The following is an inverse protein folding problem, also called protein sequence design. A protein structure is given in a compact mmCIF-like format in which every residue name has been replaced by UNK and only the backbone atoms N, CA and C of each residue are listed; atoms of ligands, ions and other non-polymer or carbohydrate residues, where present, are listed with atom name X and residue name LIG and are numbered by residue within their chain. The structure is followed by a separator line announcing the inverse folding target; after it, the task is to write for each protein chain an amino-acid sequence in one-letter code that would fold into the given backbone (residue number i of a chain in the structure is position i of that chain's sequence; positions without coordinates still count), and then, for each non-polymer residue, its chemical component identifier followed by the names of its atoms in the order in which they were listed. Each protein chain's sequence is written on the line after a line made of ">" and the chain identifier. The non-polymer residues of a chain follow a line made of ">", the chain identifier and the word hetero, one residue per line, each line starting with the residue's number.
data_IF_178145621926
#
_entry.id   IF_178145621926
#
_cell.length_a   1.000
_cell.length_b   1.000
_cell.length_c   1.000
_cell.angle_alpha   90.00
_cell.angle_beta   90.00
_cell.angle_gamma   90.00
#
_symmetry.space_group_name_H-M   'P 1'
#
loop_
_entity.id
_entity.type
_entity.pdbx_description
1 polymer ?
#
# COMPACT_ATOMS: atom_id res chain seq x y z
N UNK A 1 -8.52 -65.90 -43.64
CA UNK A 1 -8.87 -64.98 -44.32
C UNK A 1 -9.29 -63.49 -44.36
N UNK A 2 -8.72 -62.66 -44.78
CA UNK A 2 -8.48 -62.42 -46.04
C UNK A 2 -7.43 -60.75 -46.14
N UNK A 3 -6.46 -60.86 -46.22
CA UNK A 3 -6.15 -60.00 -47.77
C UNK A 3 -7.11 -58.83 -48.51
N UNK A 4 -6.92 -57.86 -49.05
CA UNK A 4 -5.83 -57.28 -49.50
C UNK A 4 -5.93 -55.50 -49.84
N UNK A 5 -4.85 -54.65 -49.91
CA UNK A 5 -4.43 -54.26 -50.57
C UNK A 5 -3.46 -53.22 -50.27
N UNK A 6 -2.19 -52.67 -50.05
CA UNK A 6 -1.19 -51.88 -51.10
C UNK A 6 -2.24 -50.72 -51.79
N UNK A 7 -1.80 -49.35 -52.18
CA UNK A 7 -0.29 -48.56 -52.06
C UNK A 7 -0.34 -47.44 -51.43
N UNK A 8 0.70 -46.47 -51.57
CA UNK A 8 2.03 -46.35 -50.90
C UNK A 8 2.80 -45.20 -50.60
N UNK A 9 3.90 -44.61 -49.86
CA UNK A 9 5.26 -44.89 -50.13
C UNK A 9 6.21 -44.29 -50.61
N UNK A 10 7.09 -43.90 -50.17
CA UNK A 10 8.18 -43.40 -50.22
C UNK A 10 9.27 -43.33 -48.98
N UNK A 11 10.28 -43.98 -49.38
CA UNK A 11 11.70 -44.42 -48.57
C UNK A 11 12.57 -43.59 -48.61
N UNK A 12 13.48 -42.30 -47.56
CA UNK A 12 14.86 -41.85 -47.66
C UNK A 12 15.05 -42.23 -46.85
N UNK A 13 16.43 -43.01 -46.79
CA UNK A 13 17.40 -43.35 -45.49
C UNK A 13 18.48 -42.79 -45.82
N UNK A 14 19.13 -42.21 -44.93
CA UNK A 14 20.95 -41.81 -44.76
C UNK A 14 21.42 -41.80 -43.76
N UNK A 15 22.26 -42.77 -43.95
CA UNK A 15 23.12 -43.49 -42.65
C UNK A 15 24.48 -42.55 -42.10
N UNK A 16 24.42 -42.61 -41.01
CA UNK A 16 25.92 -42.27 -39.77
C UNK A 16 25.80 -40.65 -40.35
N UNK A 17 26.40 -39.86 -39.15
CA UNK A 17 27.35 -40.22 -38.08
C UNK A 17 27.31 -39.98 -36.93
N UNK A 18 28.24 -40.84 -36.20
CA UNK A 18 28.29 -40.41 -34.95
C UNK A 18 29.56 -39.94 -34.57
N UNK A 19 29.74 -38.87 -33.98
CA UNK A 19 30.76 -37.68 -34.04
C UNK A 19 30.64 -37.18 -32.35
N UNK A 20 31.11 -37.50 -31.45
CA UNK A 20 31.31 -36.97 -30.46
C UNK A 20 32.06 -35.40 -30.22
N UNK A 21 31.74 -34.93 -30.24
CA UNK A 21 32.33 -33.23 -30.07
C UNK A 21 32.30 -32.53 -28.93
N UNK A 22 32.83 -32.25 -27.95
CA UNK A 22 32.83 -31.60 -26.71
C UNK A 22 32.62 -30.28 -26.74
N UNK A 23 32.01 -29.77 -25.64
CA UNK A 23 32.29 -28.18 -24.88
C UNK A 23 30.71 -26.83 -24.99
N UNK A 24 30.92 -26.58 -24.14
CA UNK A 24 29.43 -25.19 -24.14
C UNK A 24 27.83 -25.27 -24.12
N UNK A 25 27.74 -25.86 -22.52
CA UNK A 25 26.16 -25.41 -21.85
C UNK A 25 25.92 -24.17 -22.09
N UNK A 26 25.08 -23.66 -23.42
CA UNK A 26 24.44 -22.86 -23.43
C UNK A 26 23.29 -22.36 -22.71
N UNK A 27 23.99 -21.59 -21.51
CA UNK A 27 22.45 -21.39 -20.86
C UNK A 27 21.19 -20.78 -21.05
N UNK A 28 20.42 -21.88 -21.56
CA UNK A 28 19.05 -21.70 -22.28
C UNK A 28 18.54 -21.18 -21.54
N UNK A 29 18.09 -19.58 -21.60
CA UNK A 29 17.40 -18.45 -20.73
C UNK A 29 15.74 -19.48 -21.09
N UNK A 30 15.10 -19.61 -20.53
CA UNK A 30 13.50 -19.76 -20.68
C UNK A 30 12.98 -18.51 -20.84
N UNK A 31 12.18 -18.18 -21.74
CA UNK A 31 11.29 -17.14 -22.10
C UNK A 31 10.97 -16.56 -20.86
N UNK A 32 10.52 -15.77 -20.37
CA UNK A 32 10.04 -15.22 -19.27
C UNK A 32 8.41 -15.56 -19.56
N UNK A 33 7.93 -16.61 -18.64
CA UNK A 33 6.29 -16.58 -18.61
C UNK A 33 5.54 -15.03 -18.36
N UNK A 34 4.83 -15.00 -19.63
CA UNK A 34 3.94 -13.69 -19.50
C UNK A 34 3.03 -14.31 -18.77
N UNK A 35 2.53 -13.82 -17.51
CA UNK A 35 1.62 -13.82 -16.43
C UNK A 35 -0.03 -13.49 -17.27
N UNK A 36 -0.64 -14.52 -18.21
CA UNK A 36 -1.74 -14.30 -18.83
C UNK A 36 -2.46 -13.95 -17.63
N UNK A 37 -3.30 -12.59 -18.41
CA UNK A 37 -4.52 -11.48 -17.07
C UNK A 37 -5.44 -12.92 -17.30
N UNK A 38 -5.59 -13.41 -16.18
CA UNK A 38 -7.05 -14.17 -16.42
C UNK A 38 -8.31 -13.68 -17.44
N UNK A 39 -8.67 -14.61 -18.28
CA UNK A 39 -10.09 -14.07 -19.14
C UNK A 39 -11.13 -13.83 -18.10
N UNK A 40 -11.57 -12.88 -17.88
CA UNK A 40 -13.07 -11.84 -17.30
C UNK A 40 -13.19 -12.56 -18.26
N UNK A 41 -14.70 -13.11 -17.78
CA UNK A 41 -15.69 -13.32 -18.46
C UNK A 41 -16.79 -11.82 -18.80
N UNK A 42 -17.03 -12.25 -19.92
CA UNK A 42 -17.77 -10.66 -20.20
C UNK A 42 -19.33 -10.74 -19.49
N UNK A 43 -19.45 -9.46 -19.31
CA UNK A 43 -20.35 -8.98 -18.16
C UNK A 43 -21.79 -9.26 -19.32
N UNK A 44 -22.63 -10.44 -18.73
CA UNK A 44 -24.04 -11.24 -19.94
C UNK A 44 -25.08 -9.62 -19.29
N UNK A 45 -25.87 -9.11 -20.30
CA UNK A 45 -26.62 -8.14 -20.26
C UNK A 45 -28.11 -8.57 -20.04
N UNK A 46 -28.58 -10.14 -19.91
CA UNK A 46 -29.95 -10.45 -19.81
C UNK A 46 -29.26 -10.70 -17.99
N UNK A 47 -28.38 -11.00 -17.28
CA UNK A 47 -27.99 -11.20 -15.93
C UNK A 47 -29.03 -10.45 -14.72
N UNK A 48 -29.86 -10.49 -13.43
CA UNK A 48 -30.11 -9.50 -12.87
C UNK A 48 -28.98 -8.64 -12.37
N UNK A 49 -29.52 -6.71 -12.19
CA UNK A 49 -28.47 -6.05 -12.19
C UNK A 49 -27.24 -6.05 -10.80
N UNK A 50 -28.19 -6.47 -9.93
CA UNK A 50 -26.89 -6.75 -8.35
C UNK A 50 -25.80 -7.70 -9.11
N UNK A 51 -26.04 -8.59 -10.12
CA UNK A 51 -25.16 -9.54 -10.17
C UNK A 51 -23.58 -8.80 -11.06
N UNK A 52 -24.51 -8.29 -12.01
CA UNK A 52 -23.92 -7.27 -13.05
C UNK A 52 -22.91 -6.33 -12.06
N UNK A 53 -23.17 -5.51 -11.06
CA UNK A 53 -22.76 -5.02 -10.46
C UNK A 53 -21.42 -5.46 -9.62
N UNK A 54 -22.00 -6.73 -8.93
CA UNK A 54 -21.14 -7.49 -7.52
C UNK A 54 -19.88 -8.04 -9.16
N UNK A 55 -20.02 -8.32 -10.27
CA UNK A 55 -18.78 -8.68 -11.35
C UNK A 55 -17.80 -7.38 -11.34
N UNK A 56 -18.98 -6.39 -11.67
CA UNK A 56 -18.22 -5.22 -11.75
C UNK A 56 -16.99 -4.48 -11.09
N UNK A 57 -17.80 -5.19 -9.13
CA UNK A 57 -16.94 -4.77 -8.20
C UNK A 57 -15.55 -5.57 -8.25
N UNK A 58 -15.89 -7.04 -8.54
CA UNK A 58 -15.00 -7.92 -8.30
C UNK A 58 -13.75 -7.64 -9.29
N UNK A 59 -14.04 -7.38 -10.64
CA UNK A 59 -13.12 -6.70 -12.22
C UNK A 59 -12.98 -5.49 -11.40
N UNK A 60 -13.05 -4.61 -10.30
CA UNK A 60 -11.94 -3.77 -10.23
C UNK A 60 -11.49 -3.72 -8.90
N UNK A 61 -11.84 -4.67 -8.11
CA UNK A 61 -11.05 -5.13 -6.97
C UNK A 61 -9.64 -6.05 -7.36
N UNK A 62 -9.93 -6.90 -8.42
CA UNK A 62 -9.12 -7.89 -9.03
C UNK A 62 -7.91 -7.06 -9.86
N UNK A 63 -8.35 -6.00 -10.30
CA UNK A 63 -7.38 -4.89 -11.09
C UNK A 63 -6.76 -3.63 -10.11
N UNK A 64 -7.26 -3.23 -9.01
CA UNK A 64 -6.86 -2.38 -7.74
C UNK A 64 -5.49 -3.48 -7.64
N UNK A 65 -5.95 -4.81 -7.25
CA UNK A 65 -4.43 -5.49 -6.61
C UNK A 65 -3.47 -6.47 -7.64
N UNK A 66 -4.01 -6.54 -9.05
CA UNK A 66 -2.97 -7.70 -9.62
C UNK A 66 -2.23 -6.92 -10.98
N UNK A 67 -3.25 -6.48 -11.83
CA UNK A 67 -2.89 -5.61 -12.93
C UNK A 67 -1.93 -4.88 -13.26
N UNK A 68 -1.17 -4.14 -13.57
CA UNK A 68 -0.36 -3.26 -13.71
C UNK A 68 1.42 -3.54 -13.77
N UNK A 69 2.16 -2.75 -13.52
CA UNK A 69 4.27 -2.77 -13.37
C UNK A 69 4.29 -1.84 -12.74
N UNK A 70 4.40 -2.89 -11.45
CA UNK A 70 5.19 -1.97 -10.38
C UNK A 70 6.34 -0.95 -10.57
N UNK A 71 7.08 -1.20 -11.41
CA UNK A 71 8.57 -0.35 -11.64
C UNK A 71 7.85 1.21 -12.17
N UNK A 72 6.80 0.87 -13.22
CA UNK A 72 6.17 1.90 -13.58
C UNK A 72 5.33 3.33 -12.77
N UNK A 73 4.17 2.39 -12.05
CA UNK A 73 3.57 2.88 -10.90
C UNK A 73 4.45 3.50 -9.58
N UNK A 74 5.67 3.37 -9.23
CA UNK A 74 6.59 3.86 -8.82
C UNK A 74 7.08 5.13 -9.34
N UNK A 75 7.83 4.99 -10.37
CA UNK A 75 7.90 6.16 -11.37
C UNK A 75 6.95 7.21 -11.87
N UNK A 76 5.86 6.66 -12.22
CA UNK A 76 4.77 7.97 -12.61
C UNK A 76 3.56 8.12 -11.05
N UNK A 77 3.44 7.30 -10.83
CA UNK A 77 2.55 7.18 -9.41
C UNK A 77 3.25 8.40 -8.27
N UNK A 78 3.36 7.15 -7.49
CA UNK A 78 4.32 8.12 -6.33
C UNK A 78 5.76 7.06 -5.48
N UNK A 79 6.68 7.60 -5.79
CA UNK A 79 8.05 7.13 -5.39
C UNK A 79 7.72 6.81 -3.75
N UNK A 80 8.50 5.34 -3.75
CA UNK A 80 8.18 4.50 -2.59
C UNK A 80 7.17 4.27 -1.96
N UNK A 81 5.80 4.18 -3.14
CA UNK A 81 4.72 3.30 -3.07
C UNK A 81 4.76 2.37 -3.98
N UNK A 82 5.17 1.11 -3.48
CA UNK A 82 4.42 -0.20 -4.56
C UNK A 82 2.73 0.20 -4.25
N UNK A 83 2.13 -0.05 -5.99
CA UNK A 83 1.01 0.07 -6.43
C UNK A 83 0.62 -0.77 -7.70
N UNK A 84 -0.15 -2.04 -7.23
CA UNK A 84 -0.40 -2.82 -8.34
C UNK A 84 -1.01 -2.32 -9.55
N UNK A 85 -2.18 -1.53 -10.15
CA UNK A 85 -3.03 -1.38 -9.98
C UNK A 85 -3.29 -0.70 -11.46
N UNK A 86 -4.24 -1.60 -12.63
CA UNK A 86 -4.76 -1.17 -13.91
C UNK A 86 -6.17 -0.22 -13.22
N UNK A 87 -5.90 1.32 -13.04
CA UNK A 87 -6.80 1.77 -12.49
C UNK A 87 -7.38 2.14 -13.47
N UNK A 88 -7.07 2.76 -14.03
CA UNK A 88 -8.12 2.80 -15.95
C UNK A 88 -9.39 2.16 -16.08
N UNK A 89 -8.95 0.76 -15.46
CA UNK A 89 -9.92 -0.31 -15.67
C UNK A 89 -10.78 -0.72 -15.06
N UNK A 90 -9.96 -0.25 -13.33
CA UNK A 90 -10.57 0.15 -11.81
C UNK A 90 -11.74 1.31 -12.29
N UNK A 91 -11.32 2.59 -12.59
CA UNK A 91 -12.51 3.46 -13.13
C UNK A 91 -13.26 3.11 -14.36
N UNK A 92 -13.18 2.60 -15.56
CA UNK A 92 -14.27 1.55 -16.09
C UNK A 92 -15.44 1.34 -15.58
N UNK A 93 -14.79 0.04 -14.70
CA UNK A 93 -15.51 -0.40 -13.79
C UNK A 93 -16.66 -0.10 -13.12
N UNK A 94 -16.45 0.80 -12.10
CA UNK A 94 -17.15 1.33 -11.07
C UNK A 94 -18.18 2.43 -11.95
N UNK A 95 -17.32 3.12 -13.03
CA UNK A 95 -18.33 3.80 -13.66
C UNK A 95 -19.70 3.52 -14.47
N UNK A 96 -19.19 2.36 -15.25
CA UNK A 96 -20.63 1.27 -15.58
C UNK A 96 -21.43 0.93 -14.12
N UNK A 97 -20.60 0.62 -13.08
CA UNK A 97 -21.20 0.22 -12.16
C UNK A 97 -22.05 1.86 -11.67
N UNK A 98 -21.66 3.07 -11.34
CA UNK A 98 -22.77 3.91 -10.79
C UNK A 98 -24.06 4.65 -12.13
N UNK A 99 -23.76 3.42 -13.02
CA UNK A 99 -24.66 3.75 -14.47
C UNK A 99 -26.16 2.79 -13.98
N UNK A 100 -25.07 1.85 -13.96
CA UNK A 100 -26.37 0.10 -12.99
C UNK A 100 -27.12 0.89 -11.84
N UNK A 101 -26.51 1.50 -10.31
CA UNK A 101 -26.96 2.20 -10.00
C UNK A 101 -26.80 3.41 -9.61
N UNK A 102 -27.62 4.57 -9.98
CA UNK A 102 -27.26 5.90 -10.00
C UNK A 102 -27.70 6.56 -8.56
N UNK A 103 -27.88 5.58 -7.79
CA UNK A 103 -28.16 6.23 -6.15
C UNK A 103 -27.46 5.71 -5.11
N UNK A 104 -26.45 4.59 -5.36
CA UNK A 104 -25.84 3.82 -4.88
C UNK A 104 -24.51 5.23 -4.41
N UNK A 105 -24.37 5.75 -3.34
CA UNK A 105 -23.47 6.34 -2.76
C UNK A 105 -22.11 6.12 -2.53
N UNK A 106 -22.00 4.64 -2.42
CA UNK A 106 -20.73 3.72 -2.00
C UNK A 106 -19.75 3.61 -3.19
N UNK A 107 -20.78 3.45 -4.76
CA UNK A 107 -20.68 2.98 -6.01
C UNK A 107 -19.28 4.31 -6.25
N UNK A 108 -20.47 5.61 -5.77
CA UNK A 108 -19.49 6.53 -6.36
C UNK A 108 -18.38 6.92 -5.24
N UNK A 109 -18.51 6.78 -4.12
CA UNK A 109 -16.67 6.84 -3.06
C UNK A 109 -16.44 6.30 -3.47
N UNK A 110 -16.52 4.59 -4.57
CA UNK A 110 -15.08 3.91 -5.20
C UNK A 110 -14.50 4.66 -5.97
N UNK A 111 -16.04 4.77 -7.12
CA UNK A 111 -15.39 5.66 -8.43
C UNK A 111 -14.32 7.03 -7.64
N UNK A 112 -14.60 7.37 -6.93
CA UNK A 112 -14.05 8.87 -6.69
C UNK A 112 -12.68 8.62 -6.15
N UNK A 113 -12.55 7.49 -5.44
CA UNK A 113 -11.39 7.08 -4.71
C UNK A 113 -10.40 6.68 -5.70
N UNK A 114 -10.54 6.23 -7.05
CA UNK A 114 -10.09 5.35 -8.06
C UNK A 114 -9.42 6.93 -8.83
N UNK A 115 -10.35 7.82 -8.81
CA UNK A 115 -10.00 8.70 -9.57
C UNK A 115 -9.23 9.95 -8.74
N UNK A 116 -9.06 9.57 -7.30
CA UNK A 116 -8.21 10.31 -6.67
C UNK A 116 -6.56 9.46 -6.53
N UNK A 117 -6.85 7.71 -6.85
CA UNK A 117 -5.18 7.38 -6.77
C UNK A 117 -4.87 7.76 -8.45
N UNK A 118 -5.38 8.32 -9.39
CA UNK A 118 -4.83 8.23 -10.63
C UNK A 118 -4.44 9.64 -10.55
N UNK A 119 -4.85 10.66 -9.55
CA UNK A 119 -4.44 12.01 -9.45
C UNK A 119 -5.23 13.24 -10.16
N UNK A 120 -6.59 12.40 -9.99
CA UNK A 120 -7.80 13.18 -11.11
C UNK A 120 -8.97 13.96 -10.21
N UNK A 121 -7.78 15.12 -9.17
CA UNK A 121 -8.83 15.51 -7.82
C UNK A 121 -10.11 16.22 -8.85
N UNK A 122 -9.67 17.06 -9.88
CA UNK A 122 -11.29 17.80 -10.38
C UNK A 122 -12.84 16.56 -10.60
N UNK A 123 -12.01 15.53 -11.15
CA UNK A 123 -12.85 14.55 -11.36
C UNK A 123 -13.75 13.93 -9.93
N UNK A 124 -12.79 13.59 -9.41
CA UNK A 124 -13.34 13.25 -8.12
C UNK A 124 -13.99 13.89 -7.13
N UNK A 125 -13.57 15.61 -7.00
CA UNK A 125 -14.77 16.52 -6.61
C UNK A 125 -16.00 16.33 -7.65
N UNK A 126 -16.06 16.35 -8.50
CA UNK A 126 -17.50 16.68 -8.69
C UNK A 126 -18.06 15.24 -8.40
N UNK A 127 -17.46 14.14 -8.72
CA UNK A 127 -18.02 12.60 -8.10
C UNK A 127 -18.61 12.79 -6.69
N UNK A 128 -17.82 13.31 -5.90
CA UNK A 128 -18.22 13.67 -4.33
C UNK A 128 -19.27 14.29 -4.60
N UNK A 129 -19.12 15.11 -5.28
CA UNK A 129 -20.75 16.38 -4.82
C UNK A 129 -21.85 15.62 -5.99
N UNK A 130 -21.70 14.62 -6.73
CA UNK A 130 -23.22 13.67 -6.71
C UNK A 130 -23.32 13.06 -5.63
N UNK A 131 -22.61 12.67 -4.72
CA UNK A 131 -23.32 12.08 -3.77
C UNK A 131 -23.78 13.43 -2.53
N UNK A 132 -22.79 14.50 -2.56
CA UNK A 132 -23.39 15.18 -1.62
C UNK A 132 -24.31 16.20 -2.36
N UNK A 133 -25.27 15.81 -3.24
CA UNK A 133 -25.95 16.12 -4.34
C UNK A 133 -27.37 14.82 -3.58
N UNK A 134 -26.82 14.03 -3.57
CA UNK A 134 -27.87 13.08 -2.68
C UNK A 134 -28.32 12.79 -1.49
N UNK A 135 -27.35 13.46 -0.68
CA UNK A 135 -26.82 12.91 0.65
C UNK A 135 -26.13 14.47 1.21
N UNK A 136 -26.97 15.54 1.44
CA UNK A 136 -25.75 16.48 1.88
C UNK A 136 -25.27 16.40 3.19
N UNK A 137 -26.01 15.89 4.43
CA UNK A 137 -25.68 14.96 5.07
C UNK A 137 -24.45 14.41 5.67
N UNK A 138 -24.09 13.23 4.52
CA UNK A 138 -23.37 12.18 4.15
C UNK A 138 -22.17 12.86 4.99
N UNK A 139 -21.44 12.59 6.48
CA UNK A 139 -19.91 12.81 7.03
C UNK A 139 -18.88 12.74 5.95
N UNK A 140 -18.83 11.72 5.49
CA UNK A 140 -17.59 10.69 4.86
C UNK A 140 -17.54 11.88 3.80
N UNK A 141 -18.08 11.73 2.72
CA UNK A 141 -18.27 12.45 1.69
C UNK A 141 -17.76 13.88 1.71
N UNK A 142 -18.61 14.62 2.88
CA UNK A 142 -18.36 15.80 3.17
C UNK A 142 -16.92 16.24 3.35
N UNK A 143 -16.08 15.18 4.31
CA UNK A 143 -14.69 15.11 4.53
C UNK A 143 -13.77 15.18 3.83
N UNK A 144 -14.12 13.74 2.38
CA UNK A 144 -12.88 13.65 1.47
C UNK A 144 -13.12 14.60 0.53
N UNK A 145 -14.07 15.35 0.31
CA UNK A 145 -14.78 16.49 -0.47
C UNK A 145 -14.01 17.99 -0.20
N UNK A 146 -14.23 18.15 0.98
CA UNK A 146 -13.17 19.08 1.87
C UNK A 146 -11.48 19.08 1.52
N UNK A 147 -11.48 18.11 2.09
CA UNK A 147 -9.96 17.74 1.90
C UNK A 147 -9.23 17.96 0.41
N UNK A 148 -10.06 16.99 -0.55
CA UNK A 148 -9.28 16.80 -1.48
C UNK A 148 -9.38 18.64 -2.46
N UNK A 149 -10.67 19.51 -1.49
CA UNK A 149 -10.38 20.96 -2.02
C UNK A 149 -9.41 21.51 -1.84
N UNK A 150 -9.34 21.34 -1.00
CA UNK A 150 -7.76 22.25 0.06
C UNK A 150 -6.67 21.51 -0.45
N UNK A 151 -6.38 20.53 -1.15
CA UNK A 151 -5.37 19.95 -1.86
C UNK A 151 -5.46 20.61 -3.35
N UNK A 152 -6.54 20.72 -3.87
CA UNK A 152 -6.72 21.35 -4.75
C UNK A 152 -6.79 23.07 -5.12
N UNK A 153 -6.40 23.65 -4.04
CA UNK A 153 -6.48 24.70 -3.76
C UNK A 153 -7.70 25.70 -3.55
N UNK A 154 -8.82 25.17 -3.75
CA UNK A 154 -10.13 25.56 -3.52
C UNK A 154 -10.36 25.32 -1.92
N UNK A 155 -9.64 26.40 -0.97
CA UNK A 155 -9.77 26.82 0.42
C UNK A 155 -11.63 27.49 0.59
N UNK A 156 -12.04 27.95 -0.04
CA UNK A 156 -13.54 28.11 0.26
C UNK A 156 -14.32 26.97 -0.09
N UNK A 157 -14.43 25.89 -0.83
CA UNK A 157 -14.80 24.58 -0.54
C UNK A 157 -14.25 23.79 0.38
N UNK A 158 -13.03 23.87 0.87
CA UNK A 158 -12.99 23.21 1.98
C UNK A 158 -13.72 24.04 3.68
N UNK A 159 -13.39 25.07 3.64
CA UNK A 159 -14.04 26.16 4.46
C UNK A 159 -15.45 25.84 4.77
N UNK A 160 -16.18 26.17 3.46
CA UNK A 160 -17.63 24.98 3.37
C UNK A 160 -18.06 23.61 3.80
N UNK A 161 -16.98 22.99 3.44
CA UNK A 161 -16.86 21.60 3.81
C UNK A 161 -16.49 21.41 5.67
N UNK A 162 -15.74 21.75 6.03
CA UNK A 162 -15.44 22.12 7.68
C UNK A 162 -16.55 22.47 8.53
N UNK A 163 -17.37 23.72 7.90
CA UNK A 163 -18.86 24.35 8.24
C UNK A 163 -19.60 23.28 8.33
N UNK A 164 -20.17 22.26 7.08
CA UNK A 164 -21.48 21.60 7.33
C UNK A 164 -20.88 20.10 8.05
N UNK A 165 -19.61 19.81 7.77
CA UNK A 165 -19.09 18.47 9.02
C UNK A 165 -19.69 19.05 10.31
N UNK A 166 -19.40 20.51 11.12
CA UNK A 166 -19.55 20.92 12.64
C UNK A 166 -21.05 21.10 12.61
N UNK A 167 -22.23 21.17 11.83
CA UNK A 167 -23.54 21.41 11.57
C UNK A 167 -23.93 19.67 11.75
N UNK A 168 -23.21 18.77 11.14
CA UNK A 168 -23.81 17.28 11.49
C UNK A 168 -22.72 16.40 12.86
N UNK A 169 -21.78 16.38 12.72
CA UNK A 169 -21.02 16.35 14.20
C UNK A 169 -19.94 16.97 14.40
N UNK A 170 -20.37 17.98 15.67
CA UNK A 170 -19.26 18.84 15.49
C UNK A 170 -17.48 18.24 16.62
N UNK A 171 -18.63 16.95 17.42
CA UNK A 171 -17.42 16.19 17.67
C UNK A 171 -16.31 15.14 17.12
N UNK A 172 -16.80 14.71 16.07
CA UNK A 172 -16.22 14.34 15.41
C UNK A 172 -15.74 14.78 14.17
N UNK A 173 -16.18 16.18 13.72
CA UNK A 173 -15.55 16.87 13.33
C UNK A 173 -13.99 17.72 14.06
N UNK A 174 -14.50 17.74 15.18
CA UNK A 174 -13.41 17.93 15.43
C UNK A 174 -11.79 17.06 15.90
N UNK A 175 -12.28 15.74 16.25
CA UNK A 175 -11.85 14.93 16.14
C UNK A 175 -10.71 14.54 15.21
N UNK A 176 -11.43 14.83 14.07
CA UNK A 176 -10.58 14.69 12.74
C UNK A 176 -9.48 16.32 12.49
N UNK A 177 -10.51 17.26 12.81
CA UNK A 177 -9.38 18.57 12.73
C UNK A 177 -7.70 18.63 13.49
N UNK A 178 -8.01 17.47 14.80
CA UNK A 178 -7.18 17.20 15.48
C UNK A 178 -6.06 16.28 14.94
N UNK A 179 -6.70 15.32 14.04
CA UNK A 179 -5.72 14.74 13.56
C UNK A 179 -5.23 15.01 12.19
N UNK A 180 -5.54 16.31 11.72
CA UNK A 180 -5.28 16.89 10.47
C UNK A 180 -4.17 17.96 10.80
N UNK A 181 -4.64 18.58 12.29
CA UNK A 181 -2.93 19.41 12.71
C UNK A 181 -1.63 18.49 13.13
N UNK A 182 -1.81 17.11 13.80
CA UNK A 182 -1.14 16.16 13.79
C UNK A 182 -0.28 16.01 12.40
N UNK A 183 -1.25 15.74 11.54
CA UNK A 183 -0.20 15.75 10.07
C UNK A 183 -0.12 16.64 9.50
N UNK A 184 -0.45 17.64 9.72
CA UNK A 184 0.39 19.05 9.14
C UNK A 184 1.98 19.54 10.17
N UNK A 185 1.86 18.51 11.11
CA UNK A 185 3.18 18.66 12.09
C UNK A 185 4.21 17.51 11.44
N UNK A 186 3.59 16.27 10.95
CA UNK A 186 4.42 15.41 10.89
C UNK A 186 5.18 15.29 9.37
N UNK A 187 3.96 16.14 8.65
CA UNK A 187 4.47 16.47 7.36
C UNK A 187 5.64 17.47 7.40
N UNK A 188 5.65 18.77 8.53
CA UNK A 188 7.44 19.68 8.67
C UNK A 188 8.24 18.60 9.67
N UNK A 189 8.17 17.17 9.99
CA UNK A 189 8.86 16.80 11.10
C UNK A 189 10.65 16.60 10.41
N UNK A 190 11.60 16.68 11.14
CA UNK A 190 12.51 16.14 10.32
C UNK A 190 12.82 14.72 10.46
N UNK A 191 13.76 14.14 9.34
CA UNK A 191 14.11 13.16 9.08
C UNK A 191 15.39 13.15 9.25
N UNK A 192 15.53 11.56 10.08
CA UNK A 192 17.12 11.06 10.98
C UNK A 192 18.02 10.55 10.01
N UNK A 193 18.80 10.68 9.26
CA UNK A 193 19.91 9.98 8.28
C UNK A 193 20.82 9.67 9.44
N UNK A 194 21.42 9.41 10.98
CA UNK A 194 21.72 9.29 11.73
C UNK A 194 21.27 8.51 12.87
N UNK A 195 21.82 7.87 13.44
CA UNK A 195 21.33 6.72 14.79
C UNK A 195 20.46 8.03 15.92
N UNK A 196 19.38 8.06 16.03
CA UNK A 196 18.59 8.91 17.03
C UNK A 196 18.78 9.18 18.42
N UNK A 197 19.86 9.90 19.18
CA UNK A 197 20.39 10.08 20.49
C UNK A 197 19.57 9.96 21.65
N UNK A 198 19.60 9.14 22.26
CA UNK A 198 18.99 9.05 23.84
C UNK A 198 17.97 8.39 23.77
N UNK A 199 17.72 7.42 22.88
CA UNK A 199 16.38 6.56 22.50
C UNK A 199 16.00 5.71 23.88
N UNK A 200 15.06 5.55 24.60
CA UNK A 200 14.69 4.97 25.78
C UNK A 200 14.97 3.03 25.89
N UNK A 201 15.59 3.39 26.70
CA UNK A 201 16.55 1.51 27.00
C UNK A 201 15.42 0.85 27.56
N UNK A 202 14.74 1.01 27.85
CA UNK A 202 13.05 0.12 28.09
C UNK A 202 12.24 0.19 27.69
N UNK A 203 11.18 -0.71 26.77
CA UNK A 203 9.58 -0.26 26.66
C UNK A 203 9.99 -0.36 25.31
N UNK A 204 11.17 0.12 24.36
CA UNK A 204 11.00 0.37 22.93
C UNK A 204 11.48 -0.38 22.23
N UNK A 205 10.76 -0.58 20.89
CA UNK A 205 10.65 -0.78 19.35
C UNK A 205 11.36 0.22 18.24
N UNK A 206 11.82 -1.29 17.24
CA UNK A 206 12.36 -0.60 16.23
C UNK A 206 11.74 -0.96 15.36
N UNK A 207 10.40 -0.72 14.60
CA UNK A 207 9.98 -0.78 13.37
C UNK A 207 10.27 -0.50 11.69
N UNK A 208 10.18 -1.73 11.46
CA UNK A 208 10.87 -1.66 9.67
C UNK A 208 10.35 -2.08 9.10
N UNK A 209 9.74 -0.99 8.22
CA UNK A 209 8.66 -1.34 7.31
C UNK A 209 9.10 -2.06 6.24
N UNK A 210 8.62 -3.00 5.28
CA UNK A 210 9.01 -3.84 4.08
C UNK A 210 9.31 -3.00 2.77
N UNK A 211 9.29 -3.17 2.24
CA UNK A 211 9.28 -2.91 0.60
C UNK A 211 9.09 -4.09 -0.91
N UNK A 212 8.50 -4.07 -1.72
CA UNK A 212 8.07 -5.06 -2.77
C UNK A 212 9.80 -5.96 -2.99
N UNK A 213 9.35 -7.02 -2.90
CA UNK A 213 10.38 -8.18 -2.94
C UNK A 213 10.54 -8.40 -4.82
N UNK A 214 11.79 -8.62 -5.51
CA UNK A 214 11.66 -8.96 -6.41
C UNK A 214 10.64 -10.42 -6.74
N UNK A 215 10.28 -10.50 -8.28
CA UNK A 215 9.51 -11.80 -8.14
C UNK A 215 9.79 -13.14 -7.89
N UNK A 216 10.74 -13.14 -8.17
CA UNK A 216 11.75 -14.60 -7.52
C UNK A 216 12.39 -14.41 -5.70
N UNK A 217 11.47 -13.89 -5.07
CA UNK A 217 11.60 -13.32 -3.90
C UNK A 217 12.36 -12.96 -3.28
N UNK A 218 13.58 -12.67 -3.85
CA UNK A 218 14.75 -11.98 -3.54
C UNK A 218 14.44 -10.22 -3.00
N UNK A 219 15.27 -9.86 -1.99
CA UNK A 219 15.03 -8.33 -1.47
C UNK A 219 15.89 -7.66 -2.53
N UNK A 220 15.07 -6.29 -2.52
CA UNK A 220 15.48 -5.71 -3.84
C UNK A 220 16.49 -4.37 -2.97
N UNK A 221 17.32 -3.90 -3.18
CA UNK A 221 18.25 -3.15 -2.26
C UNK A 221 17.80 -1.74 -1.45
N UNK A 222 16.11 -0.95 -1.76
CA UNK A 222 15.86 -0.21 -0.77
C UNK A 222 15.22 -1.13 0.48
N UNK A 223 14.89 -2.22 0.23
CA UNK A 223 14.56 -2.79 1.83
C UNK A 223 15.82 -3.21 2.21
N UNK A 224 17.10 -3.98 1.87
CA UNK A 224 18.36 -4.08 2.51
C UNK A 224 19.09 -3.04 2.92
N UNK A 225 18.52 -1.83 2.90
CA UNK A 225 19.30 -0.18 3.09
C UNK A 225 18.51 0.12 4.29
N UNK A 226 16.75 -0.20 4.12
CA UNK A 226 15.73 -0.31 5.27
C UNK A 226 16.63 -0.66 6.77
N UNK A 227 17.13 -2.10 6.19
CA UNK A 227 17.84 -2.98 7.06
C UNK A 227 18.88 -2.40 7.72
N UNK A 228 19.87 -1.91 6.83
CA UNK A 228 20.74 -1.39 7.25
C UNK A 228 20.75 -0.47 8.49
N UNK A 229 19.90 0.73 7.86
CA UNK A 229 19.27 1.47 9.18
C UNK A 229 19.06 1.07 10.40
N UNK A 230 17.81 -0.04 10.34
CA UNK A 230 17.08 -0.78 11.32
C UNK A 230 18.31 -1.13 12.12
N UNK A 231 19.15 -2.02 11.63
CA UNK A 231 20.24 -2.81 12.44
C UNK A 231 21.64 -1.27 12.96
N UNK A 232 21.70 -0.54 12.46
CA UNK A 232 22.26 0.75 13.08
C UNK A 232 21.67 0.73 14.66
N UNK A 233 20.77 1.29 14.23
CA UNK A 233 19.59 1.79 15.55
C UNK A 233 20.00 0.45 16.47
N UNK A 234 19.68 -0.86 16.35
CA UNK A 234 19.46 -2.15 16.90
C UNK A 234 20.49 -2.70 17.71
N UNK A 235 22.15 -1.81 17.08
CA UNK A 235 23.39 -2.20 17.61
C UNK A 235 23.57 -0.99 18.83
N UNK A 236 23.51 0.19 18.58
CA UNK A 236 23.39 0.94 19.44
C UNK A 236 22.37 0.66 20.79
N UNK A 237 20.92 0.14 20.49
CA UNK A 237 19.84 -0.30 21.25
C UNK A 237 19.93 -1.66 21.52
N UNK A 238 20.43 -2.19 22.14
CA UNK A 238 20.34 -3.74 22.24
C UNK A 238 19.44 -4.28 22.92
N UNK A 239 18.43 -3.53 23.73
CA UNK A 239 17.52 -4.03 24.63
C UNK A 239 16.09 -3.61 23.43
N UNK A 240 16.09 -3.27 22.75
CA UNK A 240 14.87 -2.89 21.74
C UNK A 240 14.65 -4.11 21.08
N UNK A 241 12.87 -4.50 20.99
CA UNK A 241 12.76 -5.30 19.78
C UNK A 241 12.45 -4.73 19.42
N UNK A 242 12.44 -5.63 18.17
CA UNK A 242 12.46 -5.46 16.36
C UNK A 242 11.52 -5.97 16.02
N UNK A 243 10.83 -4.75 14.78
CA UNK A 243 9.23 -5.54 14.35
C UNK A 243 9.35 -5.30 12.62
N UNK A 244 9.46 -6.84 12.33
CA UNK A 244 9.51 -6.23 10.32
C UNK A 244 8.29 -6.58 10.07
N UNK A 245 7.84 -5.59 9.16
CA UNK A 245 6.03 -5.73 8.62
C UNK A 245 6.31 -5.70 7.18
N UNK A 246 5.81 -6.79 6.64
CA UNK A 246 5.03 -6.46 5.69
C UNK A 246 5.16 -8.18 4.93
N UNK A 247 3.47 -8.43 4.35
CA UNK A 247 3.32 -9.44 4.31
C UNK A 247 2.79 -10.51 2.91
N UNK A 248 3.08 -9.46 1.88
CA UNK A 248 2.96 -10.05 0.54
C UNK A 248 4.07 -10.97 0.13
N UNK A 249 3.45 -12.12 -0.16
CA UNK A 249 4.84 -13.07 -0.82
C UNK A 249 5.29 -13.07 -1.98
N UNK A 250 6.72 -14.17 -2.02
CA UNK A 250 6.98 -13.71 -3.48
C UNK A 250 7.94 -15.24 -3.34
N UNK A 251 7.91 -16.19 -4.25
CA UNK A 251 7.83 -17.93 -3.96
C UNK A 251 7.82 -17.90 -2.50
N UNK A 252 6.79 -17.95 -2.04
CA UNK A 252 6.37 -18.46 -0.72
C UNK A 252 7.02 -17.47 0.64
N UNK A 253 8.14 -16.60 0.53
CA UNK A 253 8.31 -15.90 0.81
C UNK A 253 8.18 -14.57 1.65
N UNK A 254 7.71 -14.09 2.51
CA UNK A 254 7.39 -12.54 2.76
C UNK A 254 8.30 -11.98 3.10
N UNK A 255 8.33 -10.28 2.47
CA UNK A 255 9.18 -9.30 3.52
C UNK A 255 9.45 -9.14 4.84
N UNK A 256 8.68 -9.71 5.52
CA UNK A 256 9.17 -9.68 6.94
C UNK A 256 9.98 -11.17 7.30
N UNK A 257 9.28 -11.96 6.40
CA UNK A 257 10.47 -13.34 6.58
C UNK A 257 11.84 -12.98 6.26
N UNK A 258 12.03 -12.40 4.89
CA UNK A 258 13.72 -11.77 4.56
C UNK A 258 14.52 -11.00 5.07
N UNK A 259 13.39 -10.24 5.70
CA UNK A 259 13.95 -9.31 6.98
C UNK A 259 14.48 -10.14 7.62
N UNK A 260 13.53 -10.57 8.46
CA UNK A 260 14.21 -11.65 9.53
C UNK A 260 15.39 -12.48 9.43
N UNK A 261 15.22 -12.89 8.51
CA UNK A 261 16.95 -14.01 8.25
C UNK A 261 17.61 -13.33 7.73
N UNK A 262 17.85 -12.18 7.47
CA UNK A 262 18.74 -10.73 7.24
C UNK A 262 19.49 -10.20 8.47
N UNK A 263 18.38 -10.01 9.69
CA UNK A 263 18.74 -9.34 10.82
C UNK A 263 19.80 -10.23 11.30
N UNK A 264 19.14 -11.91 11.40
CA UNK A 264 20.06 -12.88 12.44
C UNK A 264 21.50 -13.36 11.55
N UNK A 265 21.25 -12.99 10.00
CA UNK A 265 22.32 -13.01 9.68
C UNK A 265 23.64 -12.18 10.04
N UNK A 266 23.25 -10.93 10.14
CA UNK A 266 23.71 -9.88 10.78
C UNK A 266 24.14 -9.93 12.08
N UNK A 267 23.93 -10.95 12.85
CA UNK A 267 23.99 -10.98 14.14
C UNK A 267 23.14 -10.46 15.24
N UNK A 268 21.41 -9.89 14.66
CA UNK A 268 20.65 -9.88 16.07
C UNK A 268 19.93 -11.13 16.34
N UNK A 269 20.00 -11.12 17.68
CA UNK A 269 19.67 -12.23 18.58
C UNK A 269 17.89 -12.79 17.69
N UNK A 270 17.86 -13.75 17.61
CA UNK A 270 16.43 -13.88 17.28
C UNK A 270 15.31 -13.81 17.71
N UNK A 271 15.38 -14.01 19.50
CA UNK A 271 14.35 -13.62 20.47
C UNK A 271 14.28 -12.22 20.39
N UNK A 272 14.91 -11.38 19.87
CA UNK A 272 14.38 -9.79 19.71
C UNK A 272 13.60 -9.31 18.70
N UNK A 273 13.97 -10.49 17.63
CA UNK A 273 13.19 -10.24 16.66
C UNK A 273 11.72 -10.76 16.44
N UNK A 274 10.57 -9.91 15.94
CA UNK A 274 8.98 -10.16 15.47
C UNK A 274 8.46 -10.25 14.29
N UNK A 275 8.12 -10.85 13.52
CA UNK A 275 7.54 -10.46 12.38
C UNK A 275 6.03 -10.32 12.37
N UNK A 276 5.76 -9.60 11.57
CA UNK A 276 4.65 -9.13 10.85
C UNK A 276 4.09 -9.73 9.45
N UNK A 277 3.66 -10.70 9.10
CA UNK A 277 3.80 -11.18 7.86
C UNK A 277 2.70 -11.14 7.15
N UNK A 278 1.95 -10.40 7.74
CA UNK A 278 0.14 -10.47 7.17
C UNK A 278 -0.76 -9.20 6.28
N UNK A 279 0.65 -7.90 6.30
CA UNK A 279 -0.08 -6.77 6.16
C UNK A 279 0.45 -6.88 4.57
N UNK A 280 -0.57 -6.20 3.91
CA UNK A 280 -0.70 -6.25 2.20
C UNK A 280 -0.17 -4.63 1.80
N UNK A 281 -0.39 -3.62 3.03
CA UNK A 281 -0.20 -2.46 2.98
C UNK A 281 0.21 -1.79 3.81
N UNK A 282 0.67 -0.01 3.87
CA UNK A 282 1.13 0.52 4.50
C UNK A 282 -0.01 1.01 5.71
N UNK A 283 -0.94 0.94 5.68
CA UNK A 283 -2.51 1.01 6.51
C UNK A 283 -2.66 -0.28 7.45
N UNK A 284 -2.19 -1.34 6.69
CA UNK A 284 -2.10 -2.83 7.68
C UNK A 284 -0.46 -2.54 8.11
N UNK A 285 -0.02 -2.45 7.56
CA UNK A 285 1.43 -2.53 8.58
C UNK A 285 1.75 -1.76 9.62
N UNK A 286 0.84 -0.36 9.95
CA UNK A 286 0.92 0.20 10.87
C UNK A 286 -0.02 -0.34 11.84
N UNK A 287 -1.43 -0.85 11.37
CA UNK A 287 -2.43 -1.58 12.25
C UNK A 287 -2.25 -2.94 13.28
N UNK A 288 -1.27 -3.99 11.93
CA UNK A 288 -0.86 -4.91 13.05
C UNK A 288 0.67 -4.77 13.98
N UNK A 289 1.38 -4.03 13.13
CA UNK A 289 2.82 -3.31 14.12
C UNK A 289 2.09 -2.69 15.31
N UNK A 290 1.31 -2.05 15.11
CA UNK A 290 0.67 -1.29 16.56
C UNK A 290 -0.23 -2.78 17.36
N UNK A 291 -0.94 -2.96 16.75
CA UNK A 291 -1.32 -4.61 18.05
C UNK A 291 -0.28 -5.58 18.35
N UNK A 292 1.12 -5.19 17.77
CA UNK A 292 1.76 -6.20 18.57
C UNK A 292 2.77 -5.38 19.58
N UNK A 293 2.93 -3.56 19.36
CA UNK A 293 3.57 -2.64 20.44
C UNK A 293 2.46 -2.97 21.55
N UNK A 294 1.11 -3.04 21.31
CA UNK A 294 0.05 -2.80 22.42
C UNK A 294 0.04 -4.24 23.42
N UNK A 295 0.22 -5.68 22.39
CA UNK A 295 0.69 -6.43 23.17
C UNK A 295 1.82 -6.98 24.21
N UNK A 296 2.87 -6.33 23.27
CA UNK A 296 4.48 -6.59 24.38
C UNK A 296 4.98 -5.40 25.09
N UNK A 297 3.48 -4.57 25.25
CA UNK A 297 3.50 -3.22 26.04
C UNK A 297 4.36 -2.33 25.68
N UNK A 298 5.24 -1.85 24.55
CA UNK A 298 5.99 -1.20 23.61
C UNK A 298 5.47 0.17 23.42
N UNK A 299 6.35 0.93 24.22
CA UNK A 299 5.62 2.48 24.36
C UNK A 299 6.30 3.25 23.30
N UNK A 300 7.50 3.22 23.37
CA UNK A 300 8.23 4.09 22.53
C UNK A 300 8.97 3.12 21.14
N UNK A 301 8.86 4.04 20.23
CA UNK A 301 9.20 3.71 18.50
C UNK A 301 9.96 4.51 17.96
N UNK A 302 10.97 3.92 17.24
CA UNK A 302 11.90 4.55 16.38
C UNK A 302 11.43 3.33 14.89
N UNK A 303 10.78 4.43 13.95
CA UNK A 303 10.18 3.95 12.75
C UNK A 303 11.12 4.13 11.78
N UNK A 304 11.51 2.80 11.04
CA UNK A 304 12.16 2.85 10.05
C UNK A 304 11.45 2.39 8.61
N UNK A 305 12.08 3.41 7.76
CA UNK A 305 11.85 3.08 6.46
C UNK A 305 12.57 4.46 5.11
N UNK A 306 12.42 4.02 3.91
CA UNK A 306 12.72 4.89 2.87
C UNK A 306 11.96 6.71 3.27
N UNK A 307 12.88 7.55 2.85
CA UNK A 307 12.96 8.92 3.72
C UNK A 307 11.78 9.37 2.78
N UNK A 308 11.24 9.12 1.20
CA UNK A 308 9.81 9.01 0.54
C UNK A 308 8.56 8.65 1.32
N UNK A 309 8.83 7.94 2.27
CA UNK A 309 7.87 7.13 2.82
C UNK A 309 7.46 7.57 4.26
N UNK A 310 8.77 7.97 5.01
CA UNK A 310 8.42 8.43 6.65
C UNK A 310 7.24 9.34 7.13
N UNK A 311 7.21 10.30 6.11
CA UNK A 311 5.83 11.02 6.88
C UNK A 311 4.38 10.01 6.66
N UNK A 312 4.40 9.27 5.79
CA UNK A 312 3.25 8.81 5.59
C UNK A 312 3.06 7.70 6.57
N UNK A 313 4.17 6.92 6.66
CA UNK A 313 4.15 5.92 7.74
C UNK A 313 3.77 6.41 9.33
N UNK A 314 4.66 7.58 9.70
CA UNK A 314 4.23 8.38 10.61
C UNK A 314 2.96 8.72 11.16
N UNK A 315 2.73 9.50 9.97
CA UNK A 315 1.21 9.79 9.87
C UNK A 315 0.67 8.74 10.30
N UNK A 316 0.45 7.55 9.39
CA UNK A 316 -0.63 5.90 9.80
C UNK A 316 -0.30 5.38 11.01
N UNK A 317 0.87 5.51 11.31
CA UNK A 317 1.22 4.59 13.14
C UNK A 317 0.76 5.35 14.09
N UNK A 318 0.71 6.83 14.03
CA UNK A 318 0.61 7.23 15.15
C UNK A 318 -1.56 7.71 15.27
N UNK A 319 -2.10 7.48 13.69
CA UNK A 319 -3.69 7.22 13.87
C UNK A 319 -4.14 6.22 14.46
N UNK A 320 -2.86 4.72 13.87
CA UNK A 320 -3.36 3.25 14.15
C UNK A 320 -3.03 3.11 16.25
N UNK A 321 -2.26 3.81 16.63
CA UNK A 321 -1.62 4.37 18.32
C UNK A 321 -3.00 5.23 18.64
N UNK A 322 -3.76 6.40 17.77
CA UNK A 322 -4.72 6.67 18.83
C UNK A 322 -6.40 5.83 18.56
N UNK A 323 -6.19 5.20 17.40
CA UNK A 323 -7.01 4.13 17.20
C UNK A 323 -7.17 2.98 18.99
N UNK A 324 -5.75 2.36 18.52
CA UNK A 324 -5.94 1.28 19.96
C UNK A 324 -5.96 1.68 21.40
N UNK A 325 -4.84 3.03 21.14
CA UNK A 325 -5.77 4.12 22.69
C UNK A 325 -6.88 3.67 23.33
N UNK A 326 -7.71 4.33 21.81
CA UNK A 326 -9.19 4.74 22.15
C UNK A 326 -10.11 3.22 22.41
N UNK A 327 -9.96 2.10 22.05
CA UNK A 327 -10.47 1.15 22.04
C UNK A 327 -10.17 0.42 22.59
N UNK A 328 -9.18 0.51 23.60
CA UNK A 328 -8.53 0.12 24.78
C UNK A 328 -8.95 1.28 26.48
N UNK A 329 -9.54 2.12 25.83
CA UNK A 329 -9.84 2.91 26.90
C UNK A 329 -8.42 3.45 27.83
N UNK A 330 -7.31 3.81 26.13
CA UNK A 330 -5.93 4.37 27.39
C UNK A 330 -5.86 5.68 27.05
N UNK A 331 -5.14 6.37 27.83
CA UNK A 331 -4.58 7.81 27.42
C UNK A 331 -3.00 7.39 26.38
N UNK A 332 -3.01 8.43 25.62
CA UNK A 332 -1.57 7.99 24.30
C UNK A 332 -0.58 8.30 25.39
N UNK A 333 0.07 6.97 24.96
CA UNK A 333 1.75 7.13 26.14
C UNK A 333 2.46 6.46 25.32
N UNK A 334 2.27 6.68 23.82
CA UNK A 334 3.70 6.38 23.10
C UNK A 334 4.37 7.53 22.46
N UNK A 335 5.47 7.17 22.25
CA UNK A 335 6.19 8.13 21.52
C UNK A 335 6.75 7.48 19.97
N UNK A 336 7.53 8.51 19.35
CA UNK A 336 7.74 8.25 17.43
C UNK A 336 8.65 9.10 17.39
N UNK A 337 10.30 8.18 16.72
CA UNK A 337 11.46 8.99 16.33
C UNK A 337 10.97 8.07 14.94
N UNK A 338 12.00 9.11 13.74
CA UNK A 338 12.49 8.14 12.87
C UNK A 338 13.74 7.98 12.84
N UNK A 339 13.69 7.01 11.73
CA UNK A 339 15.67 6.84 10.99
C UNK A 339 14.67 6.62 9.31
N UNK A 340 16.06 7.19 8.45
CA UNK A 340 15.75 6.87 7.39
C UNK A 340 16.62 6.62 6.42
N UNK A 341 16.47 5.74 5.90
CA UNK A 341 17.05 5.29 4.46
C UNK A 341 16.55 6.96 3.84
N UNK A 342 17.95 7.21 3.05
CA UNK A 342 17.82 8.39 2.24
C UNK A 342 17.52 8.37 1.02
N UNK A 343 16.30 7.85 0.40
CA UNK A 343 16.70 7.55 -1.01
C UNK A 343 16.16 8.79 -1.84
N UNK A 344 16.78 9.97 -1.70
CA UNK A 344 16.55 11.32 -2.37
C UNK A 344 18.26 11.77 -2.54
N UNK A 345 18.89 12.31 -3.52
CA UNK A 345 20.29 13.01 -3.76
C UNK A 345 20.51 13.93 -2.27
N UNK A 346 19.94 14.75 -2.05
CA UNK A 346 19.83 15.53 -1.10
C UNK A 346 18.88 15.44 0.26
N UNK A 347 19.32 15.61 1.43
CA UNK A 347 18.45 15.89 2.75
C UNK A 347 17.33 16.77 2.67
N UNK A 348 17.95 17.91 1.88
CA UNK A 348 16.95 19.28 1.72
C UNK A 348 16.24 18.87 0.05
N UNK A 349 16.08 17.97 -0.34
CA UNK A 349 15.48 17.62 -1.44
C UNK A 349 14.11 16.54 -0.75
N UNK A 350 14.58 15.93 -0.20
CA UNK A 350 13.71 15.06 1.15
C UNK A 350 13.11 15.78 1.77
N UNK A 351 13.05 16.78 2.02
CA UNK A 351 12.17 18.28 3.06
C UNK A 351 11.03 19.11 1.86
N UNK A 352 11.22 19.05 0.67
CA UNK A 352 10.93 19.14 -0.46
C UNK A 352 9.06 18.25 -0.94
N UNK A 353 8.57 18.47 0.18
CA UNK A 353 6.67 17.42 0.34
C UNK A 353 6.39 17.88 -0.98
N UNK A 354 5.86 16.97 -1.81
CA UNK A 354 5.29 17.14 -2.58
C UNK A 354 3.27 17.33 -2.20
N UNK A 355 2.52 17.85 -3.38
CA UNK A 355 1.33 18.08 -3.35
C UNK A 355 0.52 16.28 -3.46
N UNK A 356 1.91 15.58 -4.55
CA UNK A 356 1.41 14.25 -4.47
C UNK A 356 1.07 13.38 -3.03
N UNK A 357 2.80 13.62 -2.74
CA UNK A 357 2.81 12.86 -1.26
C UNK A 357 2.05 13.02 -0.47
N UNK A 358 1.11 14.27 -0.28
CA UNK A 358 0.16 15.02 0.87
C UNK A 358 -1.12 14.25 0.60
N UNK A 359 -1.34 14.25 -1.05
CA UNK A 359 -2.63 13.77 -1.47
C UNK A 359 -2.60 11.72 -0.95
N UNK A 360 -1.30 11.56 -0.73
CA UNK A 360 -1.55 9.94 0.08
C UNK A 360 -1.58 9.86 1.59
N UNK A 361 -0.92 11.09 2.01
CA UNK A 361 -0.91 10.73 3.28
C UNK A 361 -2.13 11.38 3.82
N UNK A 362 -2.93 11.88 2.99
CA UNK A 362 -4.09 12.14 3.64
C UNK A 362 -5.41 11.06 3.37
N UNK A 363 -4.84 10.26 1.81
CA UNK A 363 -6.02 8.87 1.47
C UNK A 363 -5.40 7.81 2.74
N UNK A 364 -4.52 7.81 3.15
CA UNK A 364 -4.21 6.77 3.93
C UNK A 364 -4.70 6.92 5.64
N UNK A 365 -4.37 8.65 5.90
CA UNK A 365 -5.20 8.78 6.68
C UNK A 365 -6.69 8.57 7.33
N UNK A 366 -6.99 8.86 6.21
CA UNK A 366 -8.75 8.25 6.46
C UNK A 366 -9.23 7.02 6.39
N UNK A 367 -8.16 5.81 5.44
CA UNK A 367 -7.87 4.73 5.32
C UNK A 367 -7.83 4.03 7.20
N UNK A 368 -7.15 4.55 7.58
CA UNK A 368 -6.19 4.11 9.18
C UNK A 368 -7.66 4.85 10.03
N UNK A 369 -8.02 5.89 9.68
CA UNK A 369 -9.26 6.44 10.11
C UNK A 369 -10.55 5.77 10.54
N UNK A 370 -10.37 4.63 9.71
CA UNK A 370 -12.06 3.63 9.25
C UNK A 370 -13.02 4.35 7.90
N UNK A 371 -11.94 5.33 7.41
CA UNK A 371 -13.11 5.94 5.86
C UNK A 371 -12.40 5.13 4.81
N UNK A 372 -13.35 3.81 4.52
CA UNK A 372 -13.30 3.38 3.66
C UNK A 372 -12.76 3.50 2.07
N UNK A 373 -11.96 3.14 1.58
CA UNK A 373 -11.65 4.04 0.44
C UNK A 373 -12.49 2.91 -0.70
N UNK A 374 -12.39 2.23 -0.78
CA UNK A 374 -13.67 1.13 -1.09
C UNK A 374 -15.10 0.71 0.30
N UNK A 375 -15.92 0.99 -0.02
CA UNK A 375 -16.19 1.05 1.53
C UNK A 375 -17.21 -0.55 1.00
N UNK A 376 -17.25 -1.53 2.61
CA UNK A 376 -17.09 -2.79 2.84
C UNK A 376 -16.32 -4.05 1.82
N UNK A 377 -15.35 -3.39 0.34
CA UNK A 377 -14.36 -4.35 -0.05
C UNK A 377 -12.56 -3.54 0.32
N UNK A 378 -12.55 -2.47 0.57
CA UNK A 378 -10.84 -2.49 0.67
C UNK A 378 -11.04 -0.82 2.34
N UNK A 379 -10.38 -0.92 3.20
CA UNK A 379 -10.16 -0.55 4.24
C UNK A 379 -8.92 1.19 3.41
#
# INVERSE_FOLDING_TARGET
>A
MNKFKKRLGLIVAICATLTLSTAYAETGVQPVQETEEPIIAPIKTDEPTAHRIKQLEEIAMYYYWHGGDLKKAEEEIFKGITLKGKYDVVEAAYKEATILDPYSVDLKISLASTEIIQKKIPEALKTYKQVLNLEPDHFNANLLYGVYSKINRDEQAYKKAISRLRQIDNHKTKGYLDKFETTEKIIKTKLNTDVPKNLPKKDHAIVILGYALADDGTMREPLIERLRAGLAVANENPNSKIIVTGGVPKEGVTEADAMSDWLIANGVAEDRIIKENKATDTVENALFSTAILEKEGLKDVTLVTSASHMRRALTIFEEATLFYDKMNAKKRNRSFTNMVYLDYPTIEEAHKVTNDEILVIYRDLFRASGIWQYPGMQR
#
